data_IF_318292645779
#
_entry.id   IF_318292645779
#
_cell.length_a   1.000
_cell.length_b   1.000
_cell.length_c   1.000
_cell.angle_alpha   90.00
_cell.angle_beta   90.00
_cell.angle_gamma   90.00
#
_symmetry.space_group_name_H-M   'P 1'
#
loop_
_entity.id
_entity.type
_entity.pdbx_description
1 polymer ?
#
# COMPACT_ATOMS: atom_id res chain seq x y z
N UNK A 1 2.01 15.84 -18.76
CA UNK A 1 2.56 15.60 -17.37
C UNK A 1 2.01 14.96 -16.82
N UNK A 2 2.74 14.15 -16.18
CA UNK A 2 1.64 13.11 -15.30
C UNK A 2 2.05 13.35 -13.82
N UNK A 3 1.10 12.68 -13.13
CA UNK A 3 1.15 12.34 -11.21
C UNK A 3 1.17 11.27 -10.92
N UNK A 4 1.77 11.02 -9.90
CA UNK A 4 2.27 9.93 -8.79
C UNK A 4 1.40 9.98 -7.63
N UNK A 5 0.69 9.68 -7.65
CA UNK A 5 -0.35 9.43 -5.90
C UNK A 5 0.52 8.36 -5.21
N UNK A 6 0.87 8.41 -4.10
CA UNK A 6 1.63 7.09 -3.35
C UNK A 6 0.39 7.15 -2.02
N UNK A 7 -0.18 6.37 -1.33
CA UNK A 7 -1.12 5.99 -0.62
C UNK A 7 -0.87 4.64 0.10
N UNK A 8 -1.63 4.41 1.27
CA UNK A 8 -1.98 3.36 1.91
C UNK A 8 -2.71 2.72 1.01
N UNK A 9 -2.31 1.37 1.40
CA UNK A 9 -2.86 0.07 0.88
C UNK A 9 -4.65 -0.17 1.34
N UNK A 10 -5.04 0.60 2.24
CA UNK A 10 -6.09 0.73 3.39
C UNK A 10 -7.58 0.37 2.08
N UNK A 11 -8.36 0.02 2.45
CA UNK A 11 -9.43 -0.34 1.33
C UNK A 11 -10.61 0.42 1.50
N UNK A 12 -10.69 1.25 2.92
CA UNK A 12 -11.49 2.56 3.11
C UNK A 12 -11.00 3.63 1.56
N UNK A 13 -9.59 3.72 1.13
CA UNK A 13 -9.26 4.98 0.39
C UNK A 13 -9.56 4.55 -1.25
N UNK A 14 -10.68 3.32 -1.59
CA UNK A 14 -9.90 3.05 -2.92
C UNK A 14 -11.26 4.12 -3.62
N UNK A 15 -12.59 4.21 -3.17
CA UNK A 15 -13.23 5.24 -3.90
C UNK A 15 -12.63 6.44 -4.10
N UNK A 16 -11.96 7.38 -2.91
CA UNK A 16 -11.30 8.36 -2.78
C UNK A 16 -10.03 9.14 -3.92
N UNK A 17 -9.44 7.44 -4.06
CA UNK A 17 -8.62 7.31 -5.06
C UNK A 17 -8.68 7.14 -6.90
N UNK A 18 -9.89 6.69 -6.63
CA UNK A 18 -10.15 5.89 -8.03
C UNK A 18 -11.10 7.11 -9.00
N UNK A 19 -11.78 8.06 -7.86
CA UNK A 19 -13.00 9.17 -8.17
C UNK A 19 -11.63 10.43 -8.07
N UNK A 20 -11.10 10.76 -7.11
CA UNK A 20 -10.12 12.22 -7.02
C UNK A 20 -9.12 12.27 -8.20
N UNK A 21 -8.20 10.71 -8.63
CA UNK A 21 -6.52 10.58 -8.76
C UNK A 21 -6.83 9.38 -9.98
N UNK A 22 -8.21 9.85 -10.72
CA UNK A 22 -8.38 8.46 -12.17
C UNK A 22 -6.94 8.62 -13.22
N UNK A 23 -6.60 9.77 -13.32
CA UNK A 23 -5.64 9.82 -13.83
C UNK A 23 -3.77 9.53 -13.47
N UNK A 24 -4.25 9.56 -12.66
CA UNK A 24 -2.59 9.27 -11.64
C UNK A 24 -1.94 7.96 -11.70
N UNK A 25 -0.40 8.06 -11.99
CA UNK A 25 -0.14 6.71 -11.46
C UNK A 25 -0.24 6.46 -10.11
N UNK A 26 -0.29 5.26 -9.42
CA UNK A 26 -0.54 4.81 -8.03
C UNK A 26 0.39 4.05 -7.61
N UNK A 27 1.09 4.06 -6.51
CA UNK A 27 2.15 3.78 -5.68
C UNK A 27 1.10 3.10 -4.17
N UNK A 28 0.85 2.06 -3.67
CA UNK A 28 -0.22 1.40 -2.56
C UNK A 28 0.90 0.40 -2.13
N UNK A 29 1.01 1.41 -0.28
CA UNK A 29 1.48 0.11 0.36
C UNK A 29 1.38 0.64 2.06
N UNK A 30 1.41 -0.53 3.28
CA UNK A 30 1.06 -0.22 4.32
C UNK A 30 1.79 1.63 5.07
N UNK A 31 1.21 2.44 5.35
CA UNK A 31 1.42 3.85 5.77
C UNK A 31 2.26 4.39 4.95
N UNK A 32 1.91 4.46 3.45
CA UNK A 32 2.39 5.37 1.86
C UNK A 32 3.50 5.54 2.58
N UNK A 33 4.79 4.61 3.03
CA UNK A 33 5.96 4.29 3.25
C UNK A 33 6.54 4.79 2.13
N UNK A 34 7.51 5.48 2.42
CA UNK A 34 8.44 5.98 0.91
C UNK A 34 9.71 4.98 0.76
N UNK A 35 10.21 5.05 1.93
CA UNK A 35 11.61 4.16 1.81
C UNK A 35 11.67 3.06 1.03
N UNK A 36 11.16 1.66 1.25
CA UNK A 36 11.23 0.57 0.42
C UNK A 36 10.49 0.68 -0.90
N UNK A 37 10.15 2.14 -1.17
CA UNK A 37 9.17 2.59 -3.20
C UNK A 37 10.44 3.03 -3.45
N UNK A 38 11.00 4.32 -2.91
CA UNK A 38 12.04 5.42 -3.38
C UNK A 38 12.68 4.84 -5.11
N UNK A 39 13.11 3.89 -5.35
CA UNK A 39 13.81 2.91 -6.04
C UNK A 39 12.66 3.41 -7.48
N UNK A 40 11.34 2.52 -6.95
CA UNK A 40 10.01 2.34 -8.16
C UNK A 40 9.73 3.95 -8.47
N UNK A 41 9.87 4.87 -7.07
CA UNK A 41 9.19 6.35 -7.24
C UNK A 41 10.43 6.83 -8.35
N UNK A 42 11.45 6.64 -8.88
CA UNK A 42 12.21 7.14 -9.32
C UNK A 42 12.06 6.27 -10.92
N UNK A 43 12.20 5.46 -10.88
CA UNK A 43 12.08 4.53 -12.07
C UNK A 43 10.50 5.09 -12.81
N UNK A 44 9.42 5.48 -12.44
CA UNK A 44 8.11 6.33 -12.62
C UNK A 44 8.34 7.49 -13.08
N UNK A 45 9.00 8.38 -12.23
CA UNK A 45 9.39 9.46 -12.72
C UNK A 45 9.98 9.47 -13.72
N UNK A 46 10.61 8.78 -14.07
CA UNK A 46 11.64 8.81 -15.53
C UNK A 46 11.31 8.13 -16.50
N UNK A 47 10.27 7.38 -16.30
CA UNK A 47 9.49 6.49 -17.42
C UNK A 47 8.38 6.94 -17.75
N UNK A 48 7.51 8.00 -17.19
CA UNK A 48 5.95 8.08 -16.98
C UNK A 48 5.86 10.04 -17.25
N UNK A 49 7.06 10.96 -17.16
CA UNK A 49 7.39 12.04 -17.13
C UNK A 49 6.81 12.71 -16.22
N UNK A 50 7.04 11.81 -14.57
CA UNK A 50 6.32 12.39 -13.28
C UNK A 50 6.88 13.44 -13.48
N UNK A 51 5.81 15.42 -12.31
CA UNK A 51 6.35 16.16 -12.27
C UNK A 51 5.80 16.72 -11.05
N UNK A 52 4.84 15.89 -10.55
CA UNK A 52 3.77 16.28 -9.11
C UNK A 52 3.89 14.89 -8.45
N UNK A 53 4.22 14.40 -6.98
CA UNK A 53 4.15 13.43 -6.50
C UNK A 53 3.10 14.52 -4.91
N UNK A 54 2.01 13.08 -4.85
CA UNK A 54 0.95 13.55 -4.17
C UNK A 54 1.03 12.24 -2.98
N UNK A 55 1.61 12.50 -1.69
CA UNK A 55 1.25 11.60 -0.65
C UNK A 55 0.25 12.21 0.37
N UNK A 56 -0.61 10.93 0.17
CA UNK A 56 -1.95 10.45 1.16
C UNK A 56 -1.74 9.76 2.18
N UNK A 57 -1.60 10.42 3.52
CA UNK A 57 -1.50 9.67 4.70
C UNK A 57 -3.15 9.42 5.15
N UNK A 58 -3.26 8.55 6.13
CA UNK A 58 -4.75 8.81 6.42
C UNK A 58 -4.77 8.81 8.48
N UNK A 59 -5.79 8.99 8.87
CA UNK A 59 -5.97 8.48 10.21
C UNK A 59 -6.68 7.09 10.65
N UNK A 60 -6.51 6.66 11.70
CA UNK A 60 -7.15 5.26 11.98
C UNK A 60 -6.25 4.29 11.00
N UNK A 61 -4.82 4.52 10.75
CA UNK A 61 -3.97 3.52 10.00
C UNK A 61 -3.44 2.64 10.45
N UNK A 62 -3.49 1.40 9.92
CA UNK A 62 -3.27 0.02 10.95
C UNK A 62 -1.71 0.25 10.57
N UNK A 63 -0.82 0.60 9.73
CA UNK A 63 0.57 -0.01 10.00
C UNK A 63 0.75 1.31 11.32
N UNK A 64 0.25 2.69 11.20
CA UNK A 64 0.77 3.29 12.52
C UNK A 64 0.12 3.12 13.94
N UNK A 65 -0.87 2.03 14.18
CA UNK A 65 -0.94 1.56 15.14
C UNK A 65 -0.30 0.56 15.41
N UNK A 66 0.40 -0.86 14.58
CA UNK A 66 1.59 -1.20 14.47
C UNK A 66 2.85 -0.90 15.09
N UNK A 67 3.21 0.49 14.61
CA UNK A 67 4.32 0.97 14.74
C UNK A 67 4.30 1.89 16.46
N UNK A 68 3.11 2.46 16.37
CA UNK A 68 2.92 3.05 18.13
C UNK A 68 2.55 0.95 18.88
N UNK A 69 1.85 0.60 19.12
CA UNK A 69 2.09 -0.83 19.11
C UNK A 69 3.64 -1.42 19.82
N UNK A 70 4.20 -1.31 18.79
CA UNK A 70 5.91 -1.52 18.65
C UNK A 70 6.36 -0.65 19.82
N UNK A 71 6.73 0.31 19.52
CA UNK A 71 7.23 1.54 20.36
C UNK A 71 7.35 2.04 21.15
N UNK A 72 5.98 1.95 22.05
CA UNK A 72 5.18 2.86 22.92
C UNK A 72 4.23 1.53 23.97
N UNK A 73 4.32 0.53 23.37
CA UNK A 73 3.96 -0.77 24.11
C UNK A 73 4.62 -1.93 24.41
N UNK A 74 5.59 -1.76 23.74
CA UNK A 74 6.97 -2.59 23.42
C UNK A 74 6.46 -4.23 23.22
N UNK A 75 5.33 -4.08 22.00
CA UNK A 75 5.35 -5.27 21.85
C UNK A 75 6.55 -5.91 21.10
N UNK A 76 6.84 -7.13 19.92
CA UNK A 76 7.79 -7.91 19.55
C UNK A 76 7.09 -7.39 18.03
N UNK A 77 8.71 -6.89 17.98
CA UNK A 77 8.32 -6.60 16.28
C UNK A 77 9.26 -7.95 15.23
N UNK A 78 8.64 -8.60 14.13
CA UNK A 78 8.82 -9.06 13.13
C UNK A 78 10.80 -8.02 12.80
N UNK A 79 11.66 -8.57 12.34
CA UNK A 79 12.93 -7.97 12.04
C UNK A 79 12.92 -7.22 10.53
N UNK A 80 12.48 -8.09 9.88
CA UNK A 80 12.09 -7.21 8.17
C UNK A 80 11.04 -6.26 8.26
N UNK A 81 9.95 -5.88 9.27
CA UNK A 81 8.96 -5.07 9.37
C UNK A 81 9.60 -4.03 10.61
N UNK A 82 10.92 -4.46 11.21
CA UNK A 82 11.61 -3.28 12.47
C UNK A 82 12.61 -2.46 11.33
N UNK A 83 12.67 -3.36 10.49
CA UNK A 83 14.18 -2.53 9.43
C UNK A 83 13.03 -1.44 8.02
N UNK A 84 12.00 -2.49 7.94
CA UNK A 84 11.34 -1.36 6.43
C UNK A 84 10.51 -0.63 6.91
N UNK A 85 9.76 -0.09 7.94
CA UNK A 85 8.58 0.18 8.29
C UNK A 85 9.32 1.11 9.93
N UNK A 86 9.55 0.61 11.23
CA UNK A 86 9.49 0.77 12.32
C UNK A 86 11.07 1.80 12.56
N UNK A 87 11.76 1.47 12.21
CA UNK A 87 13.36 1.72 12.89
C UNK A 87 13.07 3.39 12.50
N UNK A 88 12.10 4.19 11.28
CA UNK A 88 12.16 5.87 11.20
C UNK A 88 11.70 6.34 11.99
N UNK A 89 11.21 6.09 12.63
CA UNK A 89 10.01 6.63 13.85
C UNK A 89 10.53 6.32 15.65
N UNK A 90 11.67 5.12 15.88
CA UNK A 90 12.19 5.17 16.72
C UNK A 90 12.69 6.30 17.54
N UNK A 91 13.16 7.55 16.58
CA UNK A 91 13.92 8.52 17.47
C UNK A 91 12.61 9.99 17.12
N UNK A 92 11.43 9.58 16.59
CA UNK A 92 10.55 10.16 17.21
C UNK A 92 9.70 10.38 18.65
N UNK A 93 9.44 11.37 19.33
CA UNK A 93 8.61 11.78 19.99
C UNK A 93 7.07 12.01 19.82
N UNK A 94 6.32 11.03 20.09
CA UNK A 94 5.10 11.07 20.39
C UNK A 94 4.37 10.17 20.90
N UNK A 95 3.16 10.85 21.72
CA UNK A 95 2.38 10.27 22.96
C UNK A 95 0.81 9.80 22.26
N UNK A 96 0.72 10.09 21.22
CA UNK A 96 -0.72 9.62 20.94
C UNK A 96 -0.58 8.65 19.60
N UNK A 97 -1.88 8.02 19.15
CA UNK A 97 -1.36 7.52 17.49
C UNK A 97 -1.81 8.48 16.65
N UNK A 98 -2.74 9.66 17.05
CA UNK A 98 -3.06 10.85 16.03
C UNK A 98 -1.59 11.56 15.91
N UNK A 99 -0.67 12.22 16.89
CA UNK A 99 0.54 12.78 16.59
C UNK A 99 1.02 11.91 15.22
N UNK A 100 1.93 10.55 15.72
CA UNK A 100 2.05 9.71 14.90
C UNK A 100 2.11 9.47 13.70
N UNK A 101 0.72 9.34 13.12
CA UNK A 101 -0.03 9.87 11.75
C UNK A 101 0.28 11.02 11.29
N UNK A 102 0.55 12.03 12.24
CA UNK A 102 0.99 13.39 11.16
C UNK A 102 2.57 13.34 10.97
N UNK A 103 3.23 12.99 12.34
CA UNK A 103 4.70 12.89 11.78
C UNK A 103 4.87 11.84 11.10
N UNK A 104 3.98 10.70 10.63
CA UNK A 104 4.55 10.09 9.24
C UNK A 104 4.33 10.83 8.09
N UNK A 105 2.82 11.81 8.12
CA UNK A 105 2.68 12.58 7.16
C UNK A 105 4.22 13.29 6.25
N UNK A 106 4.59 13.82 7.82
CA UNK A 106 5.88 15.17 7.33
C UNK A 106 7.11 14.02 7.09
N UNK A 107 7.25 12.99 7.74
CA UNK A 107 8.47 12.48 7.57
C UNK A 107 8.48 11.87 6.46
N UNK A 108 7.68 11.46 5.78
CA UNK A 108 7.40 10.32 4.76
C UNK A 108 7.70 11.75 3.10
N UNK A 109 7.10 12.77 3.42
CA UNK A 109 7.11 14.21 2.59
C UNK A 109 8.59 14.62 2.43
N UNK A 110 9.01 14.66 3.73
CA UNK A 110 10.69 15.18 3.88
C UNK A 110 11.41 14.45 2.95
N UNK A 111 11.46 12.88 3.36
CA UNK A 111 11.67 11.88 2.67
C UNK A 111 11.87 12.23 0.74
N UNK A 112 10.74 12.47 0.53
CA UNK A 112 10.50 12.64 -0.79
C UNK A 112 10.99 13.60 -1.23
N UNK A 113 11.37 15.27 -0.37
CA UNK A 113 11.48 16.47 -1.05
C UNK A 113 13.25 16.27 -0.66
N UNK A 114 13.71 15.20 -0.41
CA UNK A 114 15.26 15.02 -0.30
C UNK A 114 15.32 14.15 -1.32
N UNK A 115 14.64 13.27 -1.32
CA UNK A 115 15.13 12.50 -2.75
C UNK A 115 14.81 12.65 -4.04
N UNK A 116 13.82 13.74 -3.97
CA UNK A 116 13.20 13.90 -5.72
C UNK A 116 13.56 15.90 -5.41
N UNK A 117 14.04 16.73 -5.13
CA UNK A 117 14.13 17.93 -5.16
C UNK A 117 13.87 18.67 -6.14
N UNK A 118 13.67 17.83 -7.65
CA UNK A 118 13.28 18.72 -8.75
C UNK A 118 11.73 18.67 -9.19
N UNK A 119 10.78 17.70 -8.03
CA UNK A 119 9.92 17.12 -8.20
C UNK A 119 8.58 18.04 -7.40
N UNK A 120 7.44 18.61 -7.66
CA UNK A 120 6.60 19.05 -7.11
C UNK A 120 5.83 18.32 -5.54
N UNK A 121 6.08 18.14 -4.90
CA UNK A 121 5.63 17.23 -3.64
C UNK A 121 4.53 17.97 -3.30
N UNK A 122 3.25 17.68 -3.27
CA UNK A 122 2.13 18.10 -1.90
C UNK A 122 2.41 16.81 -0.89
N UNK A 123 1.63 17.02 -0.15
CA UNK A 123 1.09 15.98 1.57
C UNK A 123 -0.02 16.32 1.75
N UNK A 124 -0.99 15.48 1.91
CA UNK A 124 -2.19 15.32 2.70
C UNK A 124 -2.55 14.28 3.72
N UNK A 125 -3.07 14.63 5.22
CA UNK A 125 -3.57 13.78 6.51
C UNK A 125 -5.40 13.67 5.67
N UNK A 126 -5.68 12.36 5.05
CA UNK A 126 -7.25 11.73 5.00
C UNK A 126 -7.61 11.63 6.04
N UNK A 127 -8.33 12.38 6.85
CA UNK A 127 -9.62 11.76 7.80
C UNK A 127 -10.91 10.79 7.68
N UNK A 128 -10.07 9.25 7.62
CA UNK A 128 -11.25 7.81 7.26
C UNK A 128 -12.37 8.65 8.11
N UNK A 129 -12.55 9.73 8.86
CA UNK A 129 -14.48 9.75 9.52
C UNK A 129 -14.71 10.73 8.76
N UNK A 130 -14.28 10.98 7.39
CA UNK A 130 -14.90 12.25 6.59
C UNK A 130 -15.51 10.79 5.14
N UNK A 131 -15.37 9.61 5.30
CA UNK A 131 -15.18 8.91 4.16
C UNK A 131 -16.44 8.21 4.56
N UNK A 132 -17.58 8.06 4.00
CA UNK A 132 -18.49 6.97 3.62
C UNK A 132 -18.14 5.65 3.82
N UNK A 133 -17.54 4.92 4.72
CA UNK A 133 -16.96 3.72 5.02
C UNK A 133 -18.69 2.70 5.69
N UNK A 134 -19.13 1.65 4.73
CA UNK A 134 -20.27 0.77 4.92
C UNK A 134 -19.22 0.28 5.95
N UNK A 135 -20.15 -0.46 7.19
CA UNK A 135 -20.47 -1.34 7.97
C UNK A 135 -19.36 -2.76 7.16
N UNK A 136 -17.97 -2.92 8.14
CA UNK A 136 -17.56 -3.89 8.12
C UNK A 136 -17.90 -5.55 8.18
N UNK A 137 -17.77 -6.12 7.46
CA UNK A 137 -18.39 -7.30 6.77
C UNK A 137 -17.36 -8.24 7.45
N UNK A 138 -16.39 -7.72 7.90
CA UNK A 138 -15.03 -8.88 8.70
C UNK A 138 -14.42 -9.83 8.03
N UNK A 139 -14.49 -9.96 6.27
CA UNK A 139 -14.01 -10.61 5.50
C UNK A 139 -13.14 -9.90 4.07
N UNK A 140 -11.70 -9.56 5.08
CA UNK A 140 -11.12 -8.66 4.14
C UNK A 140 -9.85 -9.60 3.33
N UNK A 141 -9.87 -9.03 1.82
CA UNK A 141 -9.13 -9.47 0.90
C UNK A 141 -7.94 -8.72 0.11
N UNK A 142 -6.84 -8.92 -0.29
CA UNK A 142 -5.57 -8.15 -0.82
C UNK A 142 -5.51 -8.55 -2.24
N UNK A 143 -5.80 -7.15 -2.86
CA UNK A 143 -5.05 -7.46 -4.27
C UNK A 143 -3.57 -6.68 -4.29
N UNK A 144 -3.14 -7.49 -5.06
CA UNK A 144 -1.13 -6.91 -5.10
C UNK A 144 -1.18 -7.14 -6.54
N UNK A 145 -1.19 -5.80 -7.19
CA UNK A 145 -0.83 -4.80 -8.23
C UNK A 145 0.45 -4.15 -8.47
N UNK A 146 0.74 -4.31 -10.10
CA UNK A 146 1.86 -3.17 -10.04
C UNK A 146 1.62 -1.67 -10.07
N UNK A 147 2.30 -0.54 -9.98
CA UNK A 147 1.87 0.62 -10.18
C UNK A 147 1.02 0.98 -11.11
N UNK A 148 0.11 1.33 -11.47
CA UNK A 148 -1.08 1.84 -12.83
C UNK A 148 -1.68 2.98 -11.96
N UNK A 149 -2.04 3.56 -13.14
CA UNK A 149 -3.60 4.32 -13.14
C UNK A 149 -4.70 3.75 -11.88
N UNK A 150 -5.62 3.96 -11.02
CA UNK A 150 -6.44 3.24 -10.97
C UNK A 150 -7.55 2.78 -12.29
N UNK A 151 -8.09 1.62 -11.18
CA UNK A 151 -9.29 1.11 -12.14
C UNK A 151 -10.01 -0.16 -11.10
N UNK A 152 -10.36 0.51 -9.94
CA UNK A 152 -10.58 -0.68 -8.80
C UNK A 152 -12.16 -0.93 -9.13
N UNK A 153 -13.05 0.04 -9.51
CA UNK A 153 -13.79 -0.54 -10.21
C UNK A 153 -14.02 -2.04 -10.67
N UNK A 154 -13.74 -1.61 -12.06
CA UNK A 154 -13.82 -2.97 -12.98
C UNK A 154 -12.86 -4.18 -12.26
N UNK A 155 -12.04 -3.79 -11.73
CA UNK A 155 -10.66 -5.18 -11.20
C UNK A 155 -11.66 -5.59 -9.96
N UNK A 156 -12.54 -5.11 -9.29
CA UNK A 156 -13.21 -5.33 -7.93
C UNK A 156 -14.02 -6.18 -8.42
N UNK A 157 -15.05 -5.71 -9.41
CA UNK A 157 -16.66 -6.55 -10.43
C UNK A 157 -16.41 -7.73 -10.13
N UNK A 158 -15.12 -7.66 -11.12
CA UNK A 158 -14.29 -9.02 -11.55
C UNK A 158 -14.16 -9.77 -11.33
N UNK A 159 -13.61 -9.96 -9.99
CA UNK A 159 -13.08 -10.68 -8.89
C UNK A 159 -14.76 -10.24 -7.66
N UNK A 160 -15.58 -9.85 -8.11
CA UNK A 160 -17.04 -9.90 -7.25
C UNK A 160 -16.57 -9.97 -5.91
N UNK A 161 -15.73 -8.66 -5.57
CA UNK A 161 -15.59 -8.13 -4.70
C UNK A 161 -16.25 -6.48 -3.88
N UNK A 162 -16.64 -6.20 -2.58
CA UNK A 162 -16.81 -5.22 -2.21
C UNK A 162 -15.51 -3.98 -1.91
N UNK A 163 -15.70 -2.65 -2.70
CA UNK A 163 -15.12 -1.92 -2.60
C UNK A 163 -14.30 -1.60 -1.03
N UNK A 164 -14.76 -1.77 -0.33
CA UNK A 164 -14.45 -1.64 1.18
C UNK A 164 -14.07 -2.79 1.41
N UNK A 165 -14.35 -4.24 1.26
CA UNK A 165 -13.43 -5.45 1.29
C UNK A 165 -12.05 -5.76 1.11
N UNK A 166 -11.26 -5.50 0.30
CA UNK A 166 -10.02 -5.39 -0.47
C UNK A 166 -9.15 -4.05 -0.06
N UNK A 167 -7.91 -4.84 0.56
CA UNK A 167 -6.99 -3.81 1.07
C UNK A 167 -6.23 -3.99 -0.52
N UNK A 168 -5.64 -2.58 -1.25
CA UNK A 168 -4.99 -2.91 -2.37
C UNK A 168 -3.53 -2.31 -2.47
N UNK A 169 -2.70 -3.14 -2.70
CA UNK A 169 -1.05 -3.08 -2.46
C UNK A 169 -0.66 -2.81 -4.38
N UNK A 170 0.05 -1.80 -4.14
CA UNK A 170 0.39 -1.36 -5.82
C UNK A 170 1.56 -0.98 -5.73
N UNK A 171 2.37 -1.81 -5.82
CA UNK A 171 4.09 -1.64 -5.40
C UNK A 171 4.80 -2.59 -6.14
N UNK A 172 5.89 -2.86 -6.81
CA UNK A 172 6.73 -3.73 -7.48
C UNK A 172 7.05 -5.14 -6.22
N UNK A 173 6.56 -6.69 -7.02
CA UNK A 173 7.03 -7.52 -5.85
C UNK A 173 8.01 -7.76 -5.10
N UNK A 174 9.44 -6.91 -5.31
CA UNK A 174 10.29 -6.95 -4.24
C UNK A 174 10.22 -6.15 -2.88
N UNK A 175 9.38 -4.89 -3.20
CA UNK A 175 9.08 -3.94 -1.69
C UNK A 175 7.85 -4.91 -0.68
N UNK A 176 7.26 -5.90 -1.21
CA UNK A 176 5.62 -5.83 -0.52
C UNK A 176 5.62 -6.75 0.94
N UNK A 177 6.83 -7.88 1.01
CA UNK A 177 6.75 -8.81 1.71
C UNK A 177 6.49 -8.02 3.44
N UNK A 178 7.04 -6.81 4.06
CA UNK A 178 6.65 -6.67 4.96
C UNK A 178 5.05 -6.37 4.76
N UNK A 179 4.68 -5.26 3.85
CA UNK A 179 3.18 -5.07 3.57
C UNK A 179 2.45 -6.45 3.73
N UNK A 180 2.88 -7.20 3.14
CA UNK A 180 2.10 -8.66 3.26
C UNK A 180 2.02 -9.10 4.19
N UNK A 181 3.03 -9.27 5.06
CA UNK A 181 3.16 -9.98 6.55
C UNK A 181 1.95 -8.98 7.26
N UNK A 182 2.15 -7.95 7.44
CA UNK A 182 1.19 -6.89 7.94
C UNK A 182 -0.06 -7.03 7.61
N UNK A 183 -0.57 -7.25 6.44
CA UNK A 183 -1.56 -7.46 5.82
C UNK A 183 -2.12 -8.82 6.64
N UNK A 184 -1.80 -10.13 6.86
CA UNK A 184 -1.81 -11.46 6.73
C UNK A 184 -1.55 -11.68 8.16
N UNK A 185 -1.08 -10.75 9.58
CA UNK A 185 -0.61 -11.06 10.99
C UNK A 185 -1.77 -10.13 11.67
N UNK A 186 -1.37 -8.62 11.21
CA UNK A 186 -2.20 -8.09 11.65
C UNK A 186 -3.93 -7.15 11.00
N UNK A 187 -3.90 -7.50 9.66
CA UNK A 187 -5.12 -6.97 9.50
C UNK A 187 -6.54 -7.74 8.89
N UNK A 188 -5.66 -9.48 9.37
CA UNK A 188 -6.76 -10.32 8.95
C UNK A 188 -6.80 -11.30 7.96
N UNK A 189 -6.27 -10.47 6.60
CA UNK A 189 -6.13 -11.03 5.27
C UNK A 189 -5.86 -12.62 4.98
N UNK A 190 -7.20 -13.26 4.57
CA UNK A 190 -6.81 -14.54 4.10
C UNK A 190 -6.72 -15.24 2.70
N UNK A 191 -7.34 -14.77 1.59
CA UNK A 191 -6.89 -14.19 0.80
C UNK A 191 -6.45 -13.31 0.01
N UNK A 192 -5.16 -13.35 -1.07
CA UNK A 192 -4.18 -12.74 -2.05
C UNK A 192 -4.79 -12.60 -3.30
N UNK A 193 -5.03 -11.80 -3.88
CA UNK A 193 -5.29 -11.87 -5.49
C UNK A 193 -4.23 -10.83 -6.23
N UNK A 194 -3.23 -11.88 -6.98
CA UNK A 194 -1.82 -11.16 -7.41
C UNK A 194 -2.46 -10.96 -8.81
N UNK A 195 -2.49 -9.76 -9.25
CA UNK A 195 -2.89 -9.37 -10.54
C UNK A 195 -1.32 -8.69 -11.38
N UNK A 196 -1.03 -9.58 -12.43
CA UNK A 196 -0.52 -8.96 -13.13
C UNK A 196 -0.85 -8.32 -14.36
N UNK A 197 -0.72 -6.54 -13.81
CA UNK A 197 -0.64 -5.50 -14.96
C UNK A 197 0.27 -6.02 -16.20
N UNK A 198 1.64 -5.97 -16.17
CA UNK A 198 2.41 -5.82 -16.85
C UNK A 198 3.66 -7.13 -17.07
N UNK A 199 3.63 -8.12 -16.14
CA UNK A 199 4.41 -9.15 -16.29
C UNK A 199 4.29 -10.40 -18.02
N UNK A 200 4.39 -9.65 -18.87
CA UNK A 200 3.94 -10.53 -20.20
C UNK A 200 4.77 -11.92 -19.86
N UNK A 201 5.56 -12.41 -19.35
CA UNK A 201 6.34 -13.65 -19.24
C UNK A 201 4.95 -14.32 -17.98
N UNK A 202 4.50 -15.69 -18.00
CA UNK A 202 4.03 -16.47 -17.59
C UNK A 202 4.67 -17.02 -16.50
N UNK A 203 6.11 -17.03 -16.52
CA UNK A 203 6.76 -17.92 -15.84
C UNK A 203 7.37 -17.00 -14.42
N UNK A 204 7.19 -15.81 -14.34
CA UNK A 204 7.67 -15.01 -13.10
C UNK A 204 6.27 -14.99 -12.47
N UNK A 205 5.34 -14.74 -13.37
CA UNK A 205 4.10 -15.08 -12.11
C UNK A 205 3.75 -16.09 -11.51
N UNK A 206 4.24 -17.10 -11.84
CA UNK A 206 4.45 -18.79 -11.29
C UNK A 206 5.51 -18.82 -10.37
N UNK A 207 6.55 -17.85 -10.67
CA UNK A 207 7.39 -18.02 -9.57
C UNK A 207 6.98 -16.94 -8.31
N UNK A 208 6.25 -15.81 -8.66
CA UNK A 208 5.98 -15.35 -7.34
C UNK A 208 5.36 -15.98 -6.67
N UNK A 209 3.87 -16.64 -7.42
CA UNK A 209 2.80 -17.30 -6.61
C UNK A 209 3.26 -18.72 -5.82
N UNK A 210 4.39 -19.01 -6.34
CA UNK A 210 5.10 -20.40 -5.53
C UNK A 210 5.93 -19.67 -4.43
N UNK A 211 6.52 -18.45 -4.64
CA UNK A 211 7.59 -17.86 -3.25
C UNK A 211 6.21 -17.64 -2.48
N UNK A 212 5.00 -16.85 -2.81
CA UNK A 212 3.81 -16.58 -1.82
C UNK A 212 3.35 -17.45 -1.04
N UNK A 213 3.14 -18.52 -1.64
CA UNK A 213 2.33 -20.18 -1.13
C UNK A 213 3.42 -20.80 0.14
N UNK A 214 4.71 -20.43 -0.68
CA UNK A 214 5.84 -21.01 0.84
C UNK A 214 5.81 -20.23 1.84
N UNK A 215 5.42 -18.64 1.72
CA UNK A 215 5.49 -18.17 2.76
C UNK A 215 4.37 -18.21 3.63
N UNK A 216 3.25 -17.80 3.37
CA UNK A 216 1.76 -17.69 3.72
C UNK A 216 0.77 -19.02 3.70
N UNK A 217 1.31 -20.13 2.97
CA UNK A 217 0.45 -21.18 2.41
C UNK A 217 -0.15 -22.00 3.51
N UNK A 218 1.16 -21.48 4.86
CA UNK A 218 0.67 -22.35 6.60
C UNK A 218 -0.14 -21.44 7.41
N UNK A 219 -0.01 -20.39 7.16
CA UNK A 219 -1.03 -19.63 7.60
C UNK A 219 -2.42 -19.96 7.03
N UNK A 220 -3.08 -20.84 6.20
CA UNK A 220 -3.99 -21.21 5.48
C UNK A 220 -4.44 -19.76 4.49
N UNK A 221 -3.61 -19.14 4.13
CA UNK A 221 -3.54 -17.77 3.22
C UNK A 221 -3.73 -18.56 1.54
N UNK A 222 -4.89 -18.33 1.38
CA UNK A 222 -5.17 -18.81 -0.48
C UNK A 222 -4.45 -17.49 -1.18
N UNK A 223 -3.90 -18.01 -2.21
CA UNK A 223 -3.40 -16.83 -3.31
C UNK A 223 -3.96 -17.47 -5.01
N UNK A 224 -4.36 -16.56 -5.56
CA UNK A 224 -5.09 -16.64 -6.77
C UNK A 224 -4.09 -15.81 -7.46
N UNK A 225 -3.61 -16.54 -9.07
CA UNK A 225 -3.27 -14.91 -9.91
C UNK A 225 -3.95 -15.45 -10.82
N UNK A 226 -4.33 -14.20 -11.68
CA UNK A 226 -4.84 -13.23 -12.69
C UNK A 226 -4.37 -12.53 -13.86
N UNK A 227 -4.65 -12.65 -14.59
CA UNK A 227 -4.09 -11.51 -15.86
C UNK A 227 -4.83 -10.62 -16.54
N UNK A 228 -4.48 -9.54 -16.66
CA UNK A 228 -4.94 -8.03 -16.79
C UNK A 228 -4.92 -8.28 -18.60
N UNK A 229 -5.79 -7.30 -18.99
CA UNK A 229 -7.23 -7.68 -18.85
C UNK A 229 -7.95 -8.85 -18.35
N UNK A 230 -8.60 -9.09 -17.15
CA UNK A 230 -8.99 -10.15 -16.47
C UNK A 230 -10.49 -10.22 -17.84
N UNK A 231 -10.56 -11.77 -18.08
CA UNK A 231 -11.11 -11.48 -18.89
C UNK A 231 -12.80 -11.97 -18.46
N UNK A 232 -13.71 -11.25 -19.16
CA UNK A 232 -15.29 -11.69 -18.79
C UNK A 232 -15.36 -13.21 -18.92
#
# INVERSE_FOLDING_TARGET
>A
MNKLVISCMDRRLNDLIEEQYSDCFIIRNAGANVYPVAKEIKDLIKNKDIREIILLAHTDCGAMNKVFGIIKRGKSADPDLEESLISQYRKLDFDSIDELEKDNLNLQVDKLKSEFPETKIDGRLIRIEDIKVPKDDKIHELILANPSKPGYSGLLDQLSLNHFSAYILQSDTNNIMPDLKLAVADLGVKFIHLISIEKENPRDRKVDQQRLNLIFGKDGVKISIYSYPLKA
#
